data_IF_232439180974
#
_entry.id   IF_232439180974
#
_cell.length_a   1.000
_cell.length_b   1.000
_cell.length_c   1.000
_cell.angle_alpha   90.00
_cell.angle_beta   90.00
_cell.angle_gamma   90.00
#
_symmetry.space_group_name_H-M   'P 1'
#
loop_
_entity.id
_entity.type
_entity.pdbx_description
1 polymer ?
#
# COMPACT_ATOMS: atom_id res chain seq x y z
N UNK A 1 25.66 -20.82 -28.38
CA UNK A 1 24.78 -20.04 -29.26
C UNK A 1 23.39 -19.50 -29.07
N UNK A 2 23.02 -19.37 -28.15
CA UNK A 2 21.44 -19.35 -27.48
C UNK A 2 21.62 -17.87 -26.57
N UNK A 3 22.78 -17.26 -26.47
CA UNK A 3 22.88 -15.86 -25.78
C UNK A 3 22.81 -14.90 -26.41
N UNK A 4 23.73 -14.72 -27.40
CA UNK A 4 24.15 -13.98 -28.24
C UNK A 4 22.92 -13.59 -29.41
N UNK A 5 21.90 -14.53 -29.37
CA UNK A 5 21.09 -14.25 -30.45
C UNK A 5 19.64 -13.92 -29.72
N UNK A 6 19.67 -13.96 -28.51
CA UNK A 6 18.72 -13.42 -27.57
C UNK A 6 19.03 -11.56 -27.03
N UNK A 7 20.59 -11.63 -27.36
CA UNK A 7 20.96 -10.14 -26.69
C UNK A 7 21.04 -9.50 -27.90
N UNK A 8 20.89 -10.04 -29.27
CA UNK A 8 20.48 -9.36 -30.84
C UNK A 8 19.40 -9.07 -30.79
N UNK A 9 18.36 -10.00 -30.56
CA UNK A 9 16.73 -10.10 -30.76
C UNK A 9 16.43 -8.77 -29.56
N UNK A 10 16.93 -8.92 -28.32
CA UNK A 10 16.60 -8.02 -27.52
C UNK A 10 16.78 -6.20 -27.87
N UNK A 11 18.62 -5.81 -28.22
CA UNK A 11 18.81 -5.00 -28.85
C UNK A 11 17.33 -4.51 -30.46
N UNK A 12 17.59 -5.45 -31.15
CA UNK A 12 16.56 -4.69 -32.14
C UNK A 12 15.06 -4.86 -31.86
N UNK A 13 14.65 -5.40 -30.58
CA UNK A 13 13.45 -4.98 -30.25
C UNK A 13 13.27 -3.75 -29.43
N UNK A 14 14.37 -3.03 -28.62
CA UNK A 14 15.04 -2.01 -28.02
C UNK A 14 14.45 -0.61 -29.24
N UNK A 15 15.12 -1.16 -30.13
CA UNK A 15 14.86 0.03 -31.01
C UNK A 15 13.58 0.30 -31.79
N UNK A 16 12.83 -0.86 -32.17
CA UNK A 16 11.35 -0.56 -32.40
C UNK A 16 10.20 -0.21 -31.75
N UNK A 17 10.77 -0.61 -30.30
CA UNK A 17 10.01 -0.61 -28.84
C UNK A 17 10.33 -0.31 -27.74
N UNK A 18 11.25 0.58 -27.61
CA UNK A 18 12.07 0.95 -26.42
C UNK A 18 11.31 0.77 -24.95
N UNK A 19 11.88 0.45 -24.35
CA UNK A 19 11.17 0.21 -22.94
C UNK A 19 11.07 1.71 -22.20
N UNK A 20 9.93 1.74 -21.63
CA UNK A 20 9.40 3.33 -21.03
C UNK A 20 9.84 2.84 -19.94
N UNK A 21 10.17 4.18 -19.07
CA UNK A 21 9.82 4.56 -17.41
C UNK A 21 8.22 4.19 -17.21
N UNK A 22 8.21 3.01 -16.03
CA UNK A 22 6.77 3.49 -15.13
C UNK A 22 6.46 4.45 -14.81
N UNK A 23 7.29 5.77 -14.28
CA UNK A 23 7.06 6.41 -13.82
C UNK A 23 6.63 7.84 -14.71
N UNK A 24 7.48 8.24 -15.64
CA UNK A 24 7.81 9.31 -16.40
C UNK A 24 7.29 8.93 -18.02
N UNK A 25 7.15 7.52 -18.52
CA UNK A 25 7.23 7.47 -19.47
C UNK A 25 8.94 7.92 -20.53
N UNK A 26 9.27 7.72 -19.85
CA UNK A 26 10.83 8.20 -20.73
C UNK A 26 11.25 7.01 -21.17
N UNK A 27 12.18 7.01 -21.75
CA UNK A 27 12.74 5.73 -22.70
C UNK A 27 13.89 5.10 -21.42
N UNK A 28 13.85 4.01 -20.99
CA UNK A 28 14.76 3.14 -20.28
C UNK A 28 15.29 1.79 -20.90
N UNK A 29 16.35 1.55 -20.09
CA UNK A 29 16.83 -0.21 -20.78
C UNK A 29 15.39 -0.87 -19.88
N UNK A 30 15.67 -2.11 -20.54
CA UNK A 30 14.49 -3.10 -20.13
C UNK A 30 14.34 -3.67 -18.90
N UNK A 31 15.67 -4.20 -18.30
CA UNK A 31 15.98 -4.18 -17.25
C UNK A 31 15.33 -3.41 -16.01
N UNK A 32 15.88 -2.36 -16.40
CA UNK A 32 15.44 -0.87 -15.06
C UNK A 32 14.21 -0.51 -14.39
N UNK A 33 13.05 -0.94 -15.79
CA UNK A 33 11.63 -0.27 -14.97
C UNK A 33 11.31 1.01 -14.56
N UNK A 34 12.30 1.77 -14.24
CA UNK A 34 12.32 3.41 -13.86
C UNK A 34 13.53 3.68 -14.34
N UNK A 35 13.50 5.41 -14.59
CA UNK A 35 14.81 6.11 -14.94
C UNK A 35 15.19 6.76 -13.91
N UNK A 36 16.45 6.64 -13.32
CA UNK A 36 17.35 7.23 -12.19
C UNK A 36 16.35 8.34 -11.96
N UNK A 37 15.81 9.05 -12.35
CA UNK A 37 14.77 10.40 -11.53
C UNK A 37 13.78 10.36 -10.91
N UNK A 38 13.16 9.07 -11.86
CA UNK A 38 12.05 8.63 -11.14
C UNK A 38 12.29 7.40 -9.74
N UNK A 39 13.55 6.73 -9.93
CA UNK A 39 13.86 6.03 -8.83
C UNK A 39 14.11 6.68 -7.40
N UNK A 40 14.60 8.27 -7.60
CA UNK A 40 15.13 8.96 -6.81
C UNK A 40 13.79 9.74 -6.38
N UNK A 41 12.99 9.88 -7.03
CA UNK A 41 11.57 10.74 -6.51
C UNK A 41 11.50 9.87 -5.46
N UNK A 42 11.58 8.01 -5.97
CA UNK A 42 10.60 6.99 -5.11
C UNK A 42 11.35 6.95 -3.52
N UNK A 43 12.46 7.18 -3.96
CA UNK A 43 13.25 7.18 -2.69
C UNK A 43 13.55 8.29 -1.78
N UNK A 44 13.19 9.10 -1.94
CA UNK A 44 12.52 11.00 -1.04
C UNK A 44 12.40 10.07 0.71
N UNK A 45 12.88 10.53 1.45
CA UNK A 45 12.37 10.62 3.27
C UNK A 45 11.15 11.12 2.48
N UNK A 46 9.63 10.32 3.18
CA UNK A 46 8.42 11.15 3.07
C UNK A 46 7.24 10.34 3.62
N UNK A 47 8.04 9.61 4.78
CA UNK A 47 7.03 9.34 5.78
C UNK A 47 5.49 9.61 6.16
N UNK A 48 4.20 9.17 5.81
CA UNK A 48 2.87 9.89 5.88
C UNK A 48 2.35 8.91 6.99
N UNK A 49 2.54 9.47 8.67
CA UNK A 49 1.78 8.83 9.38
C UNK A 49 0.23 9.23 9.41
N UNK A 50 -0.59 8.63 10.02
CA UNK A 50 -1.99 8.40 9.90
C UNK A 50 -2.42 7.82 11.29
N UNK A 51 -3.82 7.62 11.49
CA UNK A 51 -4.68 6.83 12.74
C UNK A 51 -5.49 6.82 11.55
N UNK A 52 -5.92 5.13 11.50
CA UNK A 52 -7.37 4.65 10.85
C UNK A 52 -7.71 4.19 11.88
N UNK A 53 -9.56 4.86 11.88
CA UNK A 53 -10.64 4.45 12.25
C UNK A 53 -11.51 3.05 12.10
N UNK A 54 -11.85 2.22 12.46
CA UNK A 54 -12.80 1.31 12.16
C UNK A 54 -13.98 1.09 13.49
N UNK A 55 -14.72 0.84 13.66
CA UNK A 55 -15.74 0.14 14.34
C UNK A 55 -15.42 0.28 16.40
N UNK A 56 -14.81 1.71 16.39
CA UNK A 56 -14.30 1.96 17.71
C UNK A 56 -12.81 1.57 18.17
N UNK A 57 -11.55 1.03 17.11
CA UNK A 57 -10.55 0.70 16.96
C UNK A 57 -9.86 1.91 15.77
N UNK A 58 -9.06 2.38 16.93
CA UNK A 58 -7.25 3.09 16.38
C UNK A 58 -6.56 2.37 15.98
N UNK A 59 -5.51 2.43 14.97
CA UNK A 59 -4.91 1.67 14.48
C UNK A 59 -3.95 2.89 14.25
N UNK A 60 -2.82 2.85 14.47
CA UNK A 60 -1.48 3.77 13.30
C UNK A 60 -1.45 3.04 12.24
N UNK A 61 -0.83 3.70 11.07
CA UNK A 61 -0.83 4.13 9.87
C UNK A 61 0.56 4.40 9.49
N UNK A 62 1.76 3.84 8.71
CA UNK A 62 2.43 4.67 8.03
C UNK A 62 2.64 3.96 6.21
N UNK A 63 2.86 5.31 5.50
CA UNK A 63 3.36 4.82 4.33
C UNK A 63 4.16 5.78 4.31
N UNK A 64 5.40 4.87 3.17
CA UNK A 64 6.58 5.73 3.12
C UNK A 64 6.87 6.70 1.77
N UNK A 65 5.62 7.28 1.13
CA UNK A 65 5.39 8.34 0.76
C UNK A 65 3.81 8.68 0.37
N UNK A 66 3.57 9.71 -0.25
CA UNK A 66 2.46 10.78 -0.78
C UNK A 66 1.59 9.86 -2.32
N UNK A 67 0.79 9.82 -2.48
CA UNK A 67 0.29 8.95 -3.84
C UNK A 67 0.13 9.81 -4.68
N UNK A 68 1.48 10.23 -5.06
CA UNK A 68 1.26 11.15 -6.45
C UNK A 68 2.38 11.14 -7.55
N UNK A 69 2.60 12.52 -8.39
CA UNK A 69 3.54 11.86 -9.33
C UNK A 69 4.22 10.56 -9.54
N UNK A 70 5.41 10.19 -9.38
CA UNK A 70 6.04 9.15 -10.44
C UNK A 70 5.28 7.94 -9.44
N UNK A 71 5.32 7.97 -8.07
CA UNK A 71 4.68 6.85 -7.40
C UNK A 71 3.84 6.43 -7.73
N UNK A 72 2.43 7.30 -8.32
CA UNK A 72 1.16 7.15 -8.45
C UNK A 72 1.39 5.91 -9.52
N UNK A 73 2.20 6.79 -10.90
CA UNK A 73 2.14 5.77 -12.27
C UNK A 73 2.86 5.02 -12.19
N UNK A 74 3.79 4.31 -11.44
CA UNK A 74 4.69 3.48 -11.15
C UNK A 74 3.93 2.43 -10.05
N UNK A 75 2.89 2.37 -9.40
CA UNK A 75 2.08 1.50 -8.85
C UNK A 75 0.50 1.00 -9.68
N UNK A 76 0.64 2.28 -10.38
CA UNK A 76 -0.68 2.01 -11.54
C UNK A 76 0.40 1.00 -12.73
N UNK A 77 1.66 0.66 -12.72
CA UNK A 77 2.14 0.09 -14.18
C UNK A 77 2.50 -1.15 -13.38
N UNK A 78 2.52 -1.02 -11.98
CA UNK A 78 2.78 -2.52 -12.17
C UNK A 78 0.92 -3.49 -11.44
N UNK A 79 0.30 -2.99 -11.02
CA UNK A 79 -1.05 -3.14 -10.85
C UNK A 79 -1.90 -3.16 -12.24
N UNK A 80 -1.88 -2.17 -12.96
CA UNK A 80 -2.52 -2.52 -14.27
C UNK A 80 -2.37 -3.14 -15.23
N UNK A 81 -0.75 -2.55 -15.62
CA UNK A 81 0.34 -2.95 -16.84
C UNK A 81 1.00 -4.34 -16.34
N UNK A 82 0.86 -5.14 -15.32
CA UNK A 82 1.66 -6.04 -15.17
C UNK A 82 3.46 -5.98 -14.87
N UNK A 83 3.38 -5.00 -14.48
CA UNK A 83 5.33 -4.41 -14.78
C UNK A 83 5.79 -5.20 -13.68
N UNK A 84 5.98 -6.48 -13.37
CA UNK A 84 6.24 -7.18 -11.37
C UNK A 84 7.19 -6.77 -11.41
N UNK A 85 8.40 -6.56 -12.10
CA UNK A 85 9.97 -5.75 -11.72
C UNK A 85 9.96 -5.14 -10.96
N UNK A 86 8.71 -3.63 -10.76
CA UNK A 86 8.61 -2.88 -10.26
C UNK A 86 8.62 -3.61 -9.08
N UNK A 87 8.31 -4.62 -8.45
CA UNK A 87 8.25 -5.18 -6.73
C UNK A 87 9.63 -5.07 -5.94
N UNK A 88 10.24 -4.87 -6.70
CA UNK A 88 11.65 -4.55 -6.13
C UNK A 88 11.73 -2.91 -5.05
N UNK A 89 11.38 -2.17 -5.96
CA UNK A 89 11.52 -0.72 -6.17
C UNK A 89 10.33 -0.39 -4.49
N UNK A 90 9.21 -0.79 -5.46
CA UNK A 90 8.06 -0.35 -4.37
C UNK A 90 8.01 -1.71 -2.96
N UNK A 91 8.56 -2.80 -2.77
CA UNK A 91 9.01 -3.56 -2.37
C UNK A 91 9.69 -2.76 -0.89
N UNK A 92 11.01 -1.47 -1.19
CA UNK A 92 11.83 -0.92 -0.61
C UNK A 92 10.88 0.09 -0.02
N UNK A 93 9.79 0.87 -0.71
CA UNK A 93 9.21 1.85 0.22
C UNK A 93 8.31 1.01 1.11
N UNK A 94 7.39 -0.26 0.97
CA UNK A 94 6.80 -0.56 1.94
C UNK A 94 8.00 -1.43 3.25
N UNK A 95 9.12 -1.83 2.93
CA UNK A 95 9.76 -2.23 3.74
C UNK A 95 10.54 -0.88 4.28
N UNK A 96 10.35 0.42 4.14
CA UNK A 96 10.68 1.60 5.28
C UNK A 96 9.50 1.81 6.14
N UNK A 97 8.45 1.48 5.22
CA UNK A 97 7.02 1.86 5.98
C UNK A 97 6.70 0.62 7.04
N UNK A 98 7.00 -0.70 7.00
CA UNK A 98 7.52 -1.43 7.80
C UNK A 98 8.55 -1.65 9.11
N UNK A 99 9.21 -1.01 8.81
CA UNK A 99 10.59 -0.48 9.66
C UNK A 99 9.91 0.49 10.46
N UNK A 100 9.23 1.49 10.20
CA UNK A 100 9.15 2.68 10.88
C UNK A 100 8.14 2.15 11.94
N UNK A 101 7.00 1.21 11.85
CA UNK A 101 5.72 0.49 12.26
C UNK A 101 6.39 -0.21 13.40
N UNK A 102 7.89 -0.90 13.35
CA UNK A 102 8.12 -1.90 14.45
C UNK A 102 9.13 -0.77 15.27
N UNK A 103 9.76 0.25 14.63
CA UNK A 103 10.08 1.09 15.68
C UNK A 103 9.60 2.00 16.35
N UNK A 104 8.50 2.90 15.56
CA UNK A 104 7.66 2.55 17.10
C UNK A 104 6.57 2.40 17.47
N UNK A 105 6.32 1.05 17.46
CA UNK A 105 5.99 -0.05 18.23
C UNK A 105 6.60 -0.61 19.22
N UNK A 106 8.36 -0.30 19.59
CA UNK A 106 9.48 -0.99 20.28
C UNK A 106 9.36 -2.42 19.80
N UNK A 107 9.22 -2.76 18.45
CA UNK A 107 9.41 -4.39 18.05
C UNK A 107 10.47 -4.66 17.48
N UNK A 108 11.46 -5.24 18.66
CA UNK A 108 12.43 -4.93 17.73
C UNK A 108 12.99 -6.58 17.00
N UNK A 109 12.53 -7.67 16.94
CA UNK A 109 12.86 -8.92 16.77
C UNK A 109 12.21 -9.67 15.64
N UNK A 110 11.02 -9.59 15.89
CA UNK A 110 9.67 -10.44 14.64
C UNK A 110 8.49 -9.63 14.39
N UNK A 111 7.85 -9.62 13.54
CA UNK A 111 6.80 -9.51 13.21
C UNK A 111 6.55 -10.41 11.88
N UNK A 112 5.26 -10.62 11.59
CA UNK A 112 4.06 -11.04 10.61
C UNK A 112 3.46 -9.95 9.36
N UNK A 113 3.64 -9.93 8.49
CA UNK A 113 3.18 -9.27 7.21
C UNK A 113 1.94 -9.56 6.97
N UNK A 114 0.80 -9.33 7.43
CA UNK A 114 -0.13 -9.61 6.64
C UNK A 114 -0.88 -9.04 5.56
N UNK A 115 -0.68 -9.33 4.26
CA UNK A 115 -1.63 -8.73 3.29
C UNK A 115 -2.72 -8.31 3.48
N UNK A 116 -3.26 -7.22 3.26
CA UNK A 116 -4.64 -6.61 2.51
C UNK A 116 -5.20 -7.40 1.57
N UNK A 117 -6.07 -8.39 2.11
CA UNK A 117 -6.75 -9.51 0.67
C UNK A 117 -7.38 -8.75 -0.37
N UNK A 118 -6.37 -8.85 -1.94
CA UNK A 118 -7.31 -8.34 -3.18
C UNK A 118 -8.49 -9.44 -3.35
N UNK A 119 -9.18 -8.58 -4.16
CA UNK A 119 -10.44 -9.52 -4.62
C UNK A 119 -9.75 -10.67 -5.45
N UNK A 120 -10.45 -12.07 -5.64
CA UNK A 120 -10.15 -13.24 -6.44
C UNK A 120 -10.19 -13.17 -7.40
N UNK A 121 -11.23 -12.27 -8.14
CA UNK A 121 -11.34 -11.98 -9.61
C UNK A 121 -10.20 -10.85 -9.86
N UNK A 122 -9.83 -9.77 -9.60
CA UNK A 122 -8.55 -8.84 -9.33
C UNK A 122 -7.37 -10.04 -10.03
N UNK A 123 -7.12 -10.66 -8.45
CA UNK A 123 -6.28 -11.63 -8.18
C UNK A 123 -5.68 -12.82 -10.21
N UNK A 124 -7.01 -13.31 -10.30
CA UNK A 124 -7.20 -13.76 -11.69
C UNK A 124 -6.90 -13.12 -12.35
N UNK A 125 -7.14 -11.73 -12.92
CA UNK A 125 -7.20 -11.30 -14.01
C UNK A 125 -6.25 -10.65 -13.88
N UNK A 126 -5.26 -10.42 -13.27
CA UNK A 126 -3.75 -9.69 -12.84
C UNK A 126 -2.82 -10.57 -13.24
N UNK A 127 -3.07 -11.96 -12.94
CA UNK A 127 -2.28 -12.70 -12.84
C UNK A 127 -1.24 -13.22 -11.46
N UNK A 128 -1.49 -12.40 -10.62
CA UNK A 128 -0.75 -12.29 -9.28
C UNK A 128 -1.51 -11.09 -8.15
N UNK A 129 -1.29 -11.78 -7.03
CA UNK A 129 -1.34 -10.95 -5.92
C UNK A 129 -0.49 -9.61 -5.63
N UNK A 130 -0.50 -8.54 -5.92
CA UNK A 130 0.00 -7.75 -6.27
C UNK A 130 0.42 -6.74 -4.32
N UNK A 131 -0.58 -6.98 -3.39
CA UNK A 131 0.05 -6.65 -2.07
C UNK A 131 1.02 -7.58 -1.52
N UNK A 132 0.58 -8.95 -1.87
CA UNK A 132 1.41 -10.21 -1.08
C UNK A 132 2.80 -9.77 -1.59
N UNK A 133 3.00 -9.88 -3.27
CA UNK A 133 4.47 -9.90 -3.64
C UNK A 133 5.38 -8.75 -3.03
N UNK A 134 4.66 -7.35 -2.83
CA UNK A 134 5.61 -6.50 -2.58
C UNK A 134 5.93 -7.03 -0.82
N UNK A 135 4.70 -7.19 0.00
CA UNK A 135 5.03 -7.35 1.40
C UNK A 135 5.96 -8.44 1.05
N UNK A 136 6.30 -9.72 0.49
CA UNK A 136 7.51 -10.83 0.12
C UNK A 136 9.12 -9.88 -0.33
N UNK A 137 8.62 -8.75 -0.62
CA UNK A 137 9.72 -7.78 -1.26
C UNK A 137 10.11 -7.51 0.01
N UNK A 138 9.47 -6.99 0.65
CA UNK A 138 9.52 -6.03 1.80
C UNK A 138 10.12 -7.31 3.58
N UNK A 139 9.30 -7.97 3.63
CA UNK A 139 9.67 -8.84 4.63
C UNK A 139 10.91 -9.70 3.92
N UNK A 140 11.57 -9.90 2.81
CA UNK A 140 12.98 -9.95 2.28
C UNK A 140 14.08 -9.10 2.91
N UNK A 141 13.79 -8.14 2.89
CA UNK A 141 14.85 -6.51 3.36
C UNK A 141 14.84 -6.38 4.67
N UNK A 142 13.60 -6.79 5.43
CA UNK A 142 13.51 -7.02 6.90
C UNK A 142 14.17 -7.91 7.50
N UNK A 143 14.51 -9.18 6.87
CA UNK A 143 15.90 -9.78 7.39
C UNK A 143 16.85 -9.69 7.06
N UNK A 144 17.11 -9.05 5.73
CA UNK A 144 18.33 -8.57 5.29
C UNK A 144 18.98 -8.03 6.61
N UNK A 145 18.22 -7.23 7.68
CA UNK A 145 18.77 -6.28 8.16
C UNK A 145 18.58 -6.52 9.18
N UNK A 146 18.04 -7.89 10.28
CA UNK A 146 18.31 -8.98 10.84
C UNK A 146 16.47 -8.83 12.02
N UNK A 147 15.44 -8.08 11.16
CA UNK A 147 14.85 -8.37 11.92
C UNK A 147 13.52 -9.45 11.18
N UNK A 148 13.20 -10.37 11.93
CA UNK A 148 12.78 -11.96 11.50
C UNK A 148 11.00 -11.37 10.40
N UNK A 149 11.21 -11.27 9.80
CA UNK A 149 9.53 -11.14 9.15
C UNK A 149 9.53 -12.27 7.93
N UNK A 150 8.01 -12.51 8.10
CA UNK A 150 7.33 -13.36 6.98
C UNK A 150 5.80 -12.90 6.73
N UNK A 151 6.05 -13.15 5.46
CA UNK A 151 4.22 -12.95 5.15
C UNK A 151 3.37 -13.79 5.08
N UNK A 152 2.13 -13.65 5.99
CA UNK A 152 1.34 -14.13 6.55
C UNK A 152 0.00 -14.15 5.52
N UNK A 153 -0.35 -14.47 4.03
CA UNK A 153 -1.33 -14.44 3.97
C UNK A 153 -2.72 -15.01 4.29
N UNK A 154 -3.59 -14.57 5.96
CA UNK A 154 -3.90 -15.42 6.20
C UNK A 154 -6.10 -14.53 5.76
N UNK A 155 -5.99 -13.44 5.70
CA UNK A 155 -6.97 -13.29 5.57
C UNK A 155 -7.39 -12.97 3.86
N UNK A 156 -9.20 -13.11 3.54
CA UNK A 156 -9.57 -13.23 2.89
C UNK A 156 -11.13 -12.43 2.69
N UNK A 157 -11.83 -12.12 1.39
CA UNK A 157 -13.02 -11.45 1.70
C UNK A 157 -14.11 -12.56 2.29
N UNK A 158 -14.74 -12.71 2.98
CA UNK A 158 -15.81 -12.83 3.66
C UNK A 158 -17.40 -13.30 3.30
N UNK A 159 -17.76 -12.36 2.35
CA UNK A 159 -18.69 -11.79 1.30
C UNK A 159 -18.64 -10.83 0.80
N UNK A 160 -19.32 -11.04 -0.43
CA UNK A 160 -19.12 -9.93 -1.75
C UNK A 160 -19.27 -8.59 -0.93
N UNK A 161 -18.37 -7.36 -1.25
CA UNK A 161 -18.39 -6.03 -1.13
C UNK A 161 -19.07 -5.55 -2.05
N UNK A 162 -19.79 -4.63 -2.50
CA UNK A 162 -20.09 -3.75 -3.04
C UNK A 162 -19.15 -2.57 -3.70
N UNK A 163 -19.64 -2.31 -5.21
CA UNK A 163 -18.41 -1.71 -5.82
C UNK A 163 -18.27 0.17 -4.76
N UNK A 164 -17.42 0.13 -4.59
CA UNK A 164 -16.86 1.73 -3.54
C UNK A 164 -16.89 2.99 -4.14
N UNK A 165 -16.94 2.61 -5.89
CA UNK A 165 -16.82 3.80 -6.32
C UNK A 165 -18.26 4.92 -6.16
N UNK A 166 -17.76 6.29 -5.43
CA UNK A 166 -18.64 7.36 -5.51
C UNK A 166 -19.40 6.82 -3.93
N UNK A 167 -18.64 6.03 -3.27
CA UNK A 167 -19.49 6.19 -1.74
C UNK A 167 -18.92 7.23 -1.16
N UNK A 168 -19.14 7.54 0.03
CA UNK A 168 -18.99 8.55 1.38
C UNK A 168 -17.71 7.49 1.83
N UNK A 169 -16.93 8.46 2.44
CA UNK A 169 -16.02 7.48 3.36
C UNK A 169 -16.94 6.56 4.48
N UNK A 170 -17.59 7.27 5.00
CA UNK A 170 -18.68 6.48 6.14
C UNK A 170 -18.92 5.02 5.32
N UNK A 171 -20.24 5.23 3.81
CA UNK A 171 -20.83 4.39 3.33
C UNK A 171 -19.51 3.08 3.44
N UNK A 172 -18.20 3.99 2.94
CA UNK A 172 -17.12 2.56 2.89
C UNK A 172 -16.91 1.88 4.23
N UNK A 173 -17.09 2.72 4.88
CA UNK A 173 -16.68 1.65 6.20
C UNK A 173 -17.54 0.96 6.44
N UNK A 174 -19.17 1.55 6.43
CA UNK A 174 -19.88 0.74 6.83
C UNK A 174 -20.25 -0.84 5.81
N UNK A 175 -19.45 -0.26 4.43
CA UNK A 175 -19.84 -1.31 3.18
C UNK A 175 -18.52 -2.44 3.95
N UNK A 176 -17.67 -2.08 4.27
CA UNK A 176 -16.21 -3.06 4.75
C UNK A 176 -16.49 -3.98 6.20
N UNK A 177 -17.63 -3.36 6.85
CA UNK A 177 -17.22 -3.93 8.32
C UNK A 177 -18.05 -5.44 8.00
N UNK A 178 -17.32 -6.56 8.83
CA UNK A 178 -17.42 -7.59 8.76
C UNK A 178 -16.77 -7.94 7.68
N UNK A 179 -16.11 -7.33 6.76
CA UNK A 179 -16.53 -8.26 5.28
C UNK A 179 -14.88 -8.88 5.03
N UNK A 180 -13.94 -9.11 6.21
CA UNK A 180 -12.44 -9.37 5.77
C UNK A 180 -12.45 -10.26 7.31
N UNK A 181 -12.24 -11.62 7.59
CA UNK A 181 -11.72 -12.81 8.08
C UNK A 181 -10.77 -13.70 7.57
N UNK A 182 -10.69 -14.66 8.89
CA UNK A 182 -9.71 -15.49 8.34
C UNK A 182 -9.86 -16.17 7.21
N UNK A 183 -9.03 -16.90 6.28
CA UNK A 183 -9.62 -17.54 5.27
C UNK A 183 -10.01 -19.28 5.58
N UNK A 184 -8.72 -19.55 6.73
CA UNK A 184 -9.47 -20.99 7.43
C UNK A 184 -9.24 -20.38 8.82
N UNK A 185 -10.04 -21.53 9.72
CA UNK A 185 -9.99 -21.40 10.94
C UNK A 185 -8.81 -21.38 11.88
N UNK A 186 -8.01 -22.20 11.84
CA UNK A 186 -6.71 -22.79 11.72
C UNK A 186 -5.68 -21.10 11.94
N UNK A 187 -5.83 -20.44 11.01
CA UNK A 187 -4.97 -19.23 10.59
C UNK A 187 -5.04 -18.44 11.77
N UNK A 188 -5.96 -18.31 12.19
CA UNK A 188 -6.44 -17.20 13.58
C UNK A 188 -5.33 -18.09 14.93
N UNK A 189 -5.17 -19.33 15.04
CA UNK A 189 -4.01 -20.04 16.14
C UNK A 189 -2.83 -19.60 15.98
N UNK A 190 -2.53 -19.61 14.51
CA UNK A 190 -1.03 -19.15 13.92
C UNK A 190 -0.79 -17.71 14.43
N UNK A 191 -1.38 -16.96 14.41
CA UNK A 191 -1.27 -15.30 14.63
C UNK A 191 -1.50 -15.20 16.76
N UNK A 192 -1.82 -15.84 17.34
CA UNK A 192 -2.38 -15.85 18.78
C UNK A 192 -1.09 -15.03 19.16
N UNK A 193 -1.24 -13.80 19.99
CA UNK A 193 -0.13 -13.38 20.78
C UNK A 193 1.07 -12.91 19.66
N UNK A 194 0.56 -12.97 18.38
CA UNK A 194 1.94 -12.37 17.86
C UNK A 194 1.92 -11.05 17.04
N UNK A 195 3.19 -10.27 17.24
CA UNK A 195 3.18 -9.30 16.59
C UNK A 195 2.93 -9.36 14.96
N UNK A 196 1.44 -8.16 14.74
CA UNK A 196 1.36 -8.30 12.94
C UNK A 196 2.08 -6.92 12.60
N UNK A 197 2.41 -6.73 11.62
CA UNK A 197 1.92 -5.62 10.71
C UNK A 197 1.03 -5.66 9.35
N UNK A 198 -0.14 -4.90 9.47
CA UNK A 198 -0.87 -4.87 8.24
C UNK A 198 -0.41 -4.43 7.35
N UNK A 199 -0.06 -5.07 6.21
CA UNK A 199 0.47 -4.39 4.87
C UNK A 199 -0.75 -4.19 3.78
N UNK A 200 -0.59 -2.90 2.58
CA UNK A 200 -0.75 -2.32 1.73
C UNK A 200 -0.31 -1.89 0.54
N UNK A 201 -0.56 -2.03 -0.31
CA UNK A 201 -0.10 -0.66 -1.54
C UNK A 201 -0.47 0.76 -1.46
N UNK A 202 -1.61 0.88 -1.04
CA UNK A 202 -2.22 2.69 -1.07
C UNK A 202 -2.90 2.54 0.02
N UNK A 203 -2.73 3.49 1.14
CA UNK A 203 -4.11 3.81 1.87
C UNK A 203 -4.30 4.81 1.34
N UNK A 204 -5.96 4.77 1.29
CA UNK A 204 -7.11 5.67 0.67
C UNK A 204 -7.43 6.31 2.23
N UNK A 205 -8.86 5.78 2.14
CA UNK A 205 -9.05 6.10 3.48
C UNK A 205 -8.41 5.34 4.62
N UNK A 206 -7.98 4.41 4.58
CA UNK A 206 -7.70 3.02 5.54
C UNK A 206 -8.44 1.97 5.85
N UNK A 207 -10.26 2.47 4.92
CA UNK A 207 -11.58 1.44 5.94
C UNK A 207 -10.53 -0.09 5.29
N UNK A 208 -10.53 -0.24 4.46
CA UNK A 208 -9.90 -1.51 4.28
C UNK A 208 -9.15 -2.49 5.41
N UNK A 209 -7.62 -1.26 5.52
CA UNK A 209 -6.44 -1.93 6.38
C UNK A 209 -7.35 -1.58 7.60
N UNK A 210 -8.20 -0.72 8.09
CA UNK A 210 -8.72 -1.54 9.60
C UNK A 210 -9.38 -2.05 9.76
N UNK A 211 -10.18 -2.59 8.72
CA UNK A 211 -11.01 -4.28 9.12
C UNK A 211 -10.08 -4.53 9.11
N UNK A 212 -9.24 -5.21 7.82
CA UNK A 212 -7.65 -5.92 8.16
C UNK A 212 -7.71 -6.68 9.41
N UNK A 213 -6.86 -4.89 10.08
CA UNK A 213 -6.61 -4.58 11.57
C UNK A 213 -7.62 -5.27 12.86
N UNK A 214 -8.90 -5.22 12.44
CA UNK A 214 -10.36 -5.76 13.06
C UNK A 214 -10.16 -7.35 13.25
N UNK A 215 -10.16 -7.89 11.80
CA UNK A 215 -10.66 -9.34 11.99
C UNK A 215 -8.90 -10.04 12.63
N UNK A 216 -7.76 -9.10 12.17
CA UNK A 216 -6.81 -10.05 13.06
C UNK A 216 -6.88 -9.55 14.85
N UNK A 217 -7.33 -8.84 15.00
CA UNK A 217 -7.32 -8.30 16.78
C UNK A 217 -8.32 -9.31 16.95
N UNK A 218 -9.52 -9.66 16.48
CA UNK A 218 -10.62 -10.70 16.61
C UNK A 218 -9.96 -11.91 16.96
N UNK A 219 -8.86 -12.37 15.83
CA UNK A 219 -7.79 -13.36 16.13
C UNK A 219 -7.00 -13.52 17.13
N UNK A 220 -6.96 -12.74 17.95
CA UNK A 220 -5.61 -12.72 18.89
C UNK A 220 -4.28 -12.57 18.54
N UNK A 221 -4.33 -11.58 17.70
CA UNK A 221 -3.30 -11.39 16.75
C UNK A 221 -2.63 -9.87 17.73
N UNK A 222 -1.38 -9.51 17.90
CA UNK A 222 -1.20 -8.45 18.08
C UNK A 222 -1.09 -7.64 16.73
N UNK A 223 -1.90 -6.56 16.78
CA UNK A 223 -1.90 -5.61 15.73
C UNK A 223 -1.05 -4.38 16.10
N UNK A 224 0.11 -4.22 15.73
CA UNK A 224 1.17 -3.29 15.83
C UNK A 224 1.21 -1.61 14.90
N UNK A 225 0.74 -2.12 14.07
CA UNK A 225 0.07 -0.81 12.88
C UNK A 225 0.01 -1.39 11.25
N UNK A 226 -0.37 -0.59 10.63
CA UNK A 226 -0.12 -0.43 9.16
C UNK A 226 0.57 0.34 8.29
N UNK A 227 1.16 -0.70 7.68
CA UNK A 227 2.14 -0.37 6.33
C UNK A 227 1.46 0.01 4.87
N UNK A 228 2.26 0.79 4.66
CA UNK A 228 1.73 1.01 2.53
C UNK A 228 2.84 1.69 2.19
N UNK A 229 2.84 1.18 0.62
CA UNK A 229 4.02 1.66 -0.16
C UNK A 229 3.51 3.99 -0.30
N UNK A 230 2.57 4.00 -0.21
CA UNK A 230 1.84 5.07 -0.22
C UNK A 230 0.40 5.56 0.44
N UNK A 231 0.17 6.59 0.68
CA UNK A 231 -0.74 7.51 0.87
C UNK A 231 -1.41 8.34 0.27
N UNK A 232 -2.77 8.96 0.12
CA UNK A 232 -3.33 9.69 -0.80
C UNK A 232 -3.46 10.84 0.45
N UNK A 233 -3.04 12.12 0.23
CA UNK A 233 -2.99 13.51 0.98
C UNK A 233 -4.82 13.26 1.08
N UNK A 234 -4.42 13.64 2.54
CA UNK A 234 -5.93 14.34 3.66
C UNK A 234 -6.21 15.67 2.82
N UNK A 235 -7.19 15.43 1.67
CA UNK A 235 -7.69 16.82 1.77
C UNK A 235 -8.13 17.37 2.52
N UNK A 236 -7.34 18.40 2.76
CA UNK A 236 -7.80 19.30 4.19
C UNK A 236 -9.19 19.80 3.97
N UNK A 237 -10.26 19.64 4.81
CA UNK A 237 -11.34 20.12 4.79
C UNK A 237 -11.45 21.79 4.23
N UNK A 238 -11.98 22.02 3.33
CA UNK A 238 -12.26 23.56 2.50
C UNK A 238 -13.01 23.76 4.01
N UNK A 239 -12.08 24.86 4.81
CA UNK A 239 -13.15 25.80 5.99
C UNK A 239 -13.38 26.71 5.14
N UNK A 240 -14.90 26.70 4.96
CA UNK A 240 -16.12 27.33 4.07
C UNK A 240 -15.74 28.73 5.40
N UNK A 241 -14.57 29.76 4.21
CA UNK A 241 -15.18 30.87 5.01
C UNK A 241 -16.45 31.41 4.85
N UNK A 242 -17.39 31.80 6.04
CA UNK A 242 -18.07 32.30 6.34
C UNK A 242 -17.74 33.73 6.04
N UNK A 243 -17.96 34.33 4.38
CA UNK A 243 -17.24 36.12 4.70
C UNK A 243 -18.67 36.49 5.01
N UNK A 244 -19.47 36.31 6.63
CA UNK A 244 -19.97 37.51 7.22
C UNK A 244 -19.47 38.71 7.34
N UNK A 245 -19.32 39.71 6.33
CA UNK A 245 -19.05 41.10 6.65
C UNK A 245 -20.18 41.80 7.39
N UNK A 246 -20.07 42.41 8.19
CA UNK A 246 -20.86 43.16 9.15
C UNK A 246 -20.82 44.57 8.36
N UNK A 247 -22.06 44.92 7.44
CA UNK A 247 -22.38 46.60 7.10
C UNK A 247 -22.39 47.31 8.53
N UNK A 248 -21.29 47.59 8.66
CA UNK A 248 -21.84 48.80 10.17
C UNK A 248 -22.22 50.30 9.15
N UNK A 249 -23.66 50.04 9.73
CA UNK A 249 -24.68 51.26 9.14
C UNK A 249 -23.55 52.70 9.89
N UNK A 250 -23.50 53.58 8.94
CA UNK A 250 -23.20 55.05 9.67
C UNK A 250 -24.38 55.11 10.06
N UNK A 251 -24.87 56.07 10.99
CA UNK A 251 -26.16 57.19 11.47
C UNK A 251 -25.14 57.96 11.99
N UNK A 252 -24.97 59.36 11.71
CA UNK A 252 -25.77 60.59 12.22
C UNK A 252 -24.85 60.94 13.43
N UNK A 253 -24.35 62.53 12.98
CA UNK A 253 -24.40 63.30 14.54
C UNK A 253 -23.52 64.53 13.75
#
# INVERSE_FOLDING_TARGET
MNGMLRLLAAGALDLIAPATCAGCSSAVARDRGLCEMCRADLTRPALVQRELRSSGLTVPAVAATAYDGAVRTTLVSYKERGRRSLRHDLGALLFRSCAAVAVDARVSSSALLVPVPSRRSTVKARGFDAVRLLGEAAAGQLRRVGFNARVAPVLGHMREVADQAGLSVTDRRANLAGALGFRRPHDAGGLRGRAVIVVDDIVTTGATAAEAARALIEGDAIVIGVAAVAATPKRLAKESRSDAVPHAVAGLG
#
